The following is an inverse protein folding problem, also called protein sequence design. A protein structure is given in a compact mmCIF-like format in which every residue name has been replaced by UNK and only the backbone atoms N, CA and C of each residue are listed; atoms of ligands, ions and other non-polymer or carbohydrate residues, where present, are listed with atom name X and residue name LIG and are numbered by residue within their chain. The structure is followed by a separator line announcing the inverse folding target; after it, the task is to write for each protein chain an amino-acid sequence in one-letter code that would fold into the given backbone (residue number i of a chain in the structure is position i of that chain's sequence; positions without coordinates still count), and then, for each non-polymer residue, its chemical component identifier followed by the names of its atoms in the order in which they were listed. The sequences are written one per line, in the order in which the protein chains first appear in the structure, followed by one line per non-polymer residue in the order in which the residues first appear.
data_IF_469238982372
#
_entry.id   IF_469238982372
#
_cell.length_a   1.000
_cell.length_b   1.000
_cell.length_c   1.000
_cell.angle_alpha   90.00
_cell.angle_beta   90.00
_cell.angle_gamma   90.00
#
_symmetry.space_group_name_H-M   'P 1'
#
loop_
_entity.id
_entity.type
_entity.pdbx_description
1 polymer ?
#
# COMPACT_ATOMS: atom_id res chain seq x y z
N UNK A 1 -11.72 2.61 -15.03
CA UNK A 1 -11.49 0.95 -15.84
C UNK A 1 -12.42 0.44 -16.77
N UNK A 2 -12.25 -0.28 -17.95
CA UNK A 2 -13.43 -1.07 -18.83
C UNK A 2 -12.85 -2.48 -18.21
N UNK A 3 -13.78 -3.52 -18.27
CA UNK A 3 -13.53 -4.93 -18.30
C UNK A 3 -14.07 -5.18 -20.12
N UNK A 4 -13.34 -6.05 -20.28
CA UNK A 4 -13.76 -6.76 -22.08
C UNK A 4 -12.72 -7.84 -22.41
N UNK A 5 -13.14 -8.40 -23.14
CA UNK A 5 -12.40 -9.60 -23.62
C UNK A 5 -10.69 -9.79 -23.13
N UNK A 6 -10.33 -10.05 -22.86
CA UNK A 6 -8.69 -10.60 -22.31
C UNK A 6 -8.34 -9.61 -21.53
N UNK A 7 -9.13 -9.11 -20.49
CA UNK A 7 -9.01 -8.79 -18.90
C UNK A 7 -9.31 -9.97 -18.01
N UNK A 8 -8.59 -9.76 -17.28
CA UNK A 8 -8.19 -10.72 -16.05
C UNK A 8 -8.64 -10.47 -14.70
N UNK A 9 -8.51 -11.69 -13.51
CA UNK A 9 -8.90 -10.99 -12.61
C UNK A 9 -9.62 -11.11 -11.59
N UNK A 10 -9.69 -11.04 -9.88
CA UNK A 10 -10.92 -11.44 -9.36
C UNK A 10 -12.14 -10.52 -10.06
N UNK A 11 -12.04 -9.14 -9.92
CA UNK A 11 -13.32 -8.06 -10.51
C UNK A 11 -13.95 -8.72 -11.80
N UNK A 12 -13.37 -9.81 -12.83
CA UNK A 12 -13.87 -10.72 -13.64
C UNK A 12 -14.42 -11.85 -13.48
N UNK A 13 -14.16 -12.35 -11.84
CA UNK A 13 -14.98 -13.26 -11.61
C UNK A 13 -16.09 -13.04 -10.81
N UNK A 14 -16.38 -11.62 -10.15
CA UNK A 14 -17.54 -11.37 -9.40
C UNK A 14 -18.35 -10.91 -10.81
N UNK A 15 -17.82 -10.21 -11.58
CA UNK A 15 -18.52 -10.46 -13.02
C UNK A 15 -18.92 -11.22 -13.45
N UNK A 16 -18.14 -12.75 -13.71
CA UNK A 16 -19.06 -13.32 -14.26
C UNK A 16 -20.09 -14.58 -13.41
N UNK A 17 -19.94 -14.32 -11.66
CA UNK A 17 -20.88 -14.82 -11.12
C UNK A 17 -22.17 -13.85 -11.27
N UNK A 18 -21.71 -12.82 -11.33
CA UNK A 18 -23.47 -11.51 -11.36
C UNK A 18 -24.15 -12.45 -12.87
N UNK A 19 -23.31 -12.25 -14.39
CA UNK A 19 -23.77 -12.51 -15.14
C UNK A 19 -24.11 -14.29 -15.58
N UNK A 20 -24.10 -15.00 -14.38
CA UNK A 20 -24.56 -16.41 -14.39
C UNK A 20 -23.35 -17.47 -15.17
N UNK A 21 -22.13 -17.28 -15.50
CA UNK A 21 -20.90 -17.99 -16.36
C UNK A 21 -20.00 -18.73 -15.47
N UNK A 22 -19.42 -19.64 -15.61
CA UNK A 22 -18.34 -19.93 -15.43
C UNK A 22 -16.97 -19.05 -14.64
N UNK A 23 -16.92 -18.71 -13.02
CA UNK A 23 -16.14 -17.63 -12.48
C UNK A 23 -14.47 -18.10 -12.65
N UNK A 24 -13.61 -18.32 -13.79
CA UNK A 24 -12.63 -18.55 -14.20
C UNK A 24 -11.75 -17.35 -13.62
N UNK A 25 -12.27 -16.16 -13.79
CA UNK A 25 -11.63 -15.39 -13.61
C UNK A 25 -10.81 -14.56 -15.32
N UNK A 26 -11.32 -15.21 -16.35
CA UNK A 26 -11.20 -14.68 -17.72
C UNK A 26 -12.00 -14.36 -18.77
N UNK A 27 -12.33 -13.11 -18.86
CA UNK A 27 -13.05 -12.51 -19.95
C UNK A 27 -13.03 -12.96 -21.07
N UNK A 28 -13.62 -13.84 -21.32
CA UNK A 28 -13.85 -14.38 -23.06
C UNK A 28 -15.19 -14.06 -23.57
N UNK A 29 -15.35 -14.55 -24.70
CA UNK A 29 -16.00 -14.20 -25.55
C UNK A 29 -17.25 -14.94 -24.92
N UNK A 30 -17.59 -16.11 -24.50
CA UNK A 30 -18.68 -15.96 -23.58
C UNK A 30 -19.11 -15.39 -22.31
N UNK A 31 -18.43 -14.42 -21.59
CA UNK A 31 -18.24 -13.68 -20.58
C UNK A 31 -18.90 -12.41 -21.31
N UNK A 32 -18.32 -12.14 -22.50
CA UNK A 32 -18.80 -11.04 -23.26
C UNK A 32 -20.15 -10.93 -23.58
N UNK A 33 -20.58 -12.10 -24.19
CA UNK A 33 -22.01 -12.63 -24.42
C UNK A 33 -23.32 -12.62 -23.38
N UNK A 34 -22.48 -13.32 -22.34
CA UNK A 34 -23.72 -12.68 -21.30
C UNK A 34 -23.38 -11.66 -20.56
N UNK A 35 -22.62 -10.84 -20.73
CA UNK A 35 -22.61 -9.31 -20.30
C UNK A 35 -23.77 -8.93 -21.20
N UNK A 36 -23.69 -8.63 -22.38
CA UNK A 36 -24.61 -8.00 -22.98
C UNK A 36 -25.76 -8.40 -23.05
N UNK A 37 -26.10 -9.35 -22.52
CA UNK A 37 -27.79 -10.34 -22.33
C UNK A 37 -27.82 -9.06 -21.22
N UNK A 38 -26.82 -9.43 -20.14
CA UNK A 38 -27.88 -8.74 -18.73
C UNK A 38 -27.57 -7.07 -19.19
N UNK A 39 -27.11 -6.61 -19.65
CA UNK A 39 -26.85 -5.29 -19.94
C UNK A 39 -28.24 -4.94 -20.55
N UNK A 40 -28.83 -5.49 -21.48
CA UNK A 40 -29.58 -5.35 -22.19
C UNK A 40 -31.08 -5.57 -20.85
N UNK A 41 -31.30 -6.48 -20.48
CA UNK A 41 -31.90 -7.12 -19.19
C UNK A 41 -31.90 -5.44 -18.23
N UNK A 42 -30.75 -5.12 -17.88
CA UNK A 42 -31.26 -4.29 -16.89
C UNK A 42 -31.04 -2.25 -17.42
N UNK A 43 -31.15 -2.61 -18.95
CA UNK A 43 -31.59 -1.29 -19.18
C UNK A 43 -30.56 -0.64 -19.67
N UNK A 44 -28.86 -1.06 -20.14
CA UNK A 44 -27.96 -0.55 -19.99
C UNK A 44 -27.88 -0.82 -21.86
N UNK A 45 -26.28 0.11 -22.00
CA UNK A 45 -26.14 0.03 -23.69
C UNK A 45 -25.45 -1.50 -23.73
N UNK A 46 -26.09 -2.53 -24.56
CA UNK A 46 -25.40 -3.89 -24.69
C UNK A 46 -24.85 -4.18 -25.41
N UNK A 47 -23.07 -3.36 -25.40
CA UNK A 47 -21.98 -3.71 -25.67
C UNK A 47 -21.34 -4.99 -25.47
N UNK A 48 -21.15 -5.46 -24.14
CA UNK A 48 -20.70 -6.30 -23.72
C UNK A 48 -19.60 -5.81 -23.20
N UNK A 49 -19.39 -4.75 -22.94
CA UNK A 49 -18.39 -3.98 -21.66
C UNK A 49 -18.44 -3.84 -20.83
N UNK A 50 -17.43 -4.00 -19.74
CA UNK A 50 -18.05 -3.39 -17.79
C UNK A 50 -17.27 -2.42 -18.17
N UNK A 51 -18.07 -1.23 -18.10
CA UNK A 51 -17.35 0.32 -17.88
C UNK A 51 -17.97 0.64 -16.25
N UNK A 52 -17.43 1.91 -16.17
CA UNK A 52 -18.03 2.35 -14.85
C UNK A 52 -19.75 2.19 -14.38
N UNK A 53 -20.75 2.91 -15.51
CA UNK A 53 -22.09 2.08 -15.09
C UNK A 53 -22.67 1.13 -15.56
N UNK A 54 -21.95 0.20 -15.83
CA UNK A 54 -22.38 -1.73 -15.85
C UNK A 54 -21.89 -2.21 -14.63
N UNK A 55 -20.70 -1.58 -13.86
CA UNK A 55 -20.21 -2.30 -12.62
C UNK A 55 -20.88 -2.04 -11.49
N UNK A 56 -21.74 -0.02 -11.63
CA UNK A 56 -22.65 0.20 -10.65
C UNK A 56 -23.63 -0.21 -10.82
N UNK A 57 -24.48 -0.30 -11.63
CA UNK A 57 -25.54 -1.93 -12.04
C UNK A 57 -25.38 -2.77 -11.77
N UNK A 58 -23.94 -3.79 -11.45
CA UNK A 58 -23.77 -5.05 -10.97
C UNK A 58 -23.66 -4.90 -9.60
N UNK A 59 -23.68 -3.43 -9.04
CA UNK A 59 -23.26 -3.73 -7.09
C UNK A 59 -21.68 -4.16 -7.20
N UNK A 60 -20.78 -4.32 -8.50
CA UNK A 60 -19.53 -4.18 -8.71
C UNK A 60 -18.78 -2.91 -8.31
N UNK A 61 -19.43 -1.74 -8.51
CA UNK A 61 -19.07 -0.47 -8.27
C UNK A 61 -18.86 -0.38 -6.78
N UNK A 62 -17.49 -0.02 -5.84
CA UNK A 62 -17.40 0.43 -5.01
C UNK A 62 -17.56 1.90 -4.69
N UNK A 63 -19.21 1.88 -4.82
CA UNK A 63 -20.10 3.27 -4.93
C UNK A 63 -19.70 4.22 -3.46
N UNK A 64 -19.14 3.24 -2.62
CA UNK A 64 -18.58 4.08 -1.12
C UNK A 64 -17.61 4.43 -1.30
N UNK A 65 -17.49 5.13 -2.70
CA UNK A 65 -16.00 5.78 -2.14
C UNK A 65 -16.49 7.91 -2.37
N UNK A 66 -17.12 7.71 -0.82
CA UNK A 66 -16.98 9.08 -0.33
C UNK A 66 -15.49 8.74 0.65
N UNK A 67 -15.06 9.72 0.67
CA UNK A 67 -13.64 9.45 1.65
C UNK A 67 -14.07 9.59 2.89
N UNK A 68 -14.01 8.40 3.13
CA UNK A 68 -14.18 7.84 4.75
C UNK A 68 -13.28 8.42 5.54
N UNK A 69 -13.25 8.91 6.17
CA UNK A 69 -12.56 9.87 7.34
C UNK A 69 -13.16 9.39 8.35
N UNK A 70 -11.82 8.81 9.30
CA UNK A 70 -12.12 8.07 11.01
C UNK A 70 -10.96 8.90 11.53
N UNK A 71 -11.06 8.81 13.03
CA UNK A 71 -10.06 9.31 13.64
C UNK A 71 -9.90 8.14 15.01
N UNK A 72 -8.90 7.83 14.78
CA UNK A 72 -8.19 6.59 15.83
C UNK A 72 -8.35 7.45 17.86
N UNK A 73 -8.69 6.26 18.93
CA UNK A 73 -8.76 7.07 19.87
C UNK A 73 -7.06 7.75 20.37
N UNK A 74 -6.11 7.32 19.73
CA UNK A 74 -4.52 8.30 19.94
C UNK A 74 -4.88 9.42 18.90
N UNK A 75 -5.72 10.09 18.16
CA UNK A 75 -6.04 11.17 17.58
C UNK A 75 -5.41 11.31 16.49
N UNK A 76 -4.90 9.97 15.63
CA UNK A 76 -4.80 9.75 14.17
C UNK A 76 -5.43 9.85 13.12
N UNK A 77 -5.95 11.01 12.12
CA UNK A 77 -6.57 10.92 11.17
C UNK A 77 -6.68 9.92 9.64
N UNK A 78 -7.53 9.33 9.89
CA UNK A 78 -7.03 8.10 8.61
C UNK A 78 -8.25 8.84 7.11
N UNK A 79 -7.59 8.54 6.05
CA UNK A 79 -8.44 9.01 4.93
C UNK A 79 -8.68 7.84 4.84
N UNK A 80 -9.54 7.40 3.67
CA UNK A 80 -9.89 5.93 3.28
C UNK A 80 -10.22 6.04 1.63
N UNK A 81 -9.04 5.61 0.86
CA UNK A 81 -9.14 5.77 -0.84
C UNK A 81 -9.01 4.13 -1.02
N UNK A 82 -10.07 3.14 -0.97
CA UNK A 82 -9.40 1.74 -1.82
C UNK A 82 -9.13 1.47 -2.83
N UNK A 83 -8.34 0.65 -2.78
CA UNK A 83 -7.87 0.13 -4.42
C UNK A 83 -9.04 -0.81 -4.59
N UNK A 84 -8.90 -0.63 -5.95
CA UNK A 84 -10.12 -1.57 -6.82
C UNK A 84 -10.28 -2.57 -6.31
N UNK A 85 -11.38 -3.77 -6.04
CA UNK A 85 -11.18 -5.19 -5.90
C UNK A 85 -9.98 -5.86 -6.56
N UNK A 86 -9.34 -6.96 -6.35
CA UNK A 86 -8.73 -7.39 -7.27
C UNK A 86 -6.76 -7.02 -6.91
N UNK A 87 -6.80 -5.85 -6.62
CA UNK A 87 -5.54 -5.16 -6.25
C UNK A 87 -5.22 -5.28 -4.58
N UNK A 88 -5.62 -6.03 -4.09
CA UNK A 88 -5.45 -6.82 -3.00
C UNK A 88 -6.00 -7.97 -2.29
N UNK A 89 -6.17 -8.94 -1.43
CA UNK A 89 -6.58 -10.41 -0.73
C UNK A 89 -7.41 -10.12 0.22
N UNK A 90 -8.70 -10.45 0.28
CA UNK A 90 -9.34 -10.07 1.06
C UNK A 90 -8.76 -10.94 2.44
N UNK A 91 -9.37 -10.22 3.44
CA UNK A 91 -9.30 -10.90 4.91
C UNK A 91 -10.74 -11.41 5.19
N UNK A 92 -10.78 -12.17 6.29
CA UNK A 92 -9.64 -11.62 7.71
C UNK A 92 -8.81 -12.42 7.87
N UNK A 93 -7.40 -11.88 8.12
CA UNK A 93 -6.38 -12.51 8.63
C UNK A 93 -5.96 -11.49 9.90
N UNK A 94 -5.49 -12.75 10.41
CA UNK A 94 -4.76 -12.54 12.02
C UNK A 94 -3.29 -11.67 11.65
N UNK A 95 -2.87 -10.63 12.13
CA UNK A 95 -1.87 -9.68 11.82
C UNK A 95 -0.89 -10.09 12.71
N UNK A 96 0.44 -10.04 12.64
CA UNK A 96 1.58 -10.79 13.57
C UNK A 96 2.85 -9.79 13.53
N UNK A 97 3.04 -9.41 12.05
CA UNK A 97 4.26 -8.49 11.64
C UNK A 97 3.41 -6.94 11.44
N UNK A 98 4.15 -5.70 12.10
CA UNK A 98 4.02 -4.35 11.56
C UNK A 98 5.18 -4.22 10.37
N UNK A 99 5.09 -3.73 9.47
CA UNK A 99 5.94 -2.76 8.47
C UNK A 99 5.99 -1.75 8.13
N UNK A 100 7.47 -0.76 8.43
CA UNK A 100 7.70 0.32 7.81
C UNK A 100 8.22 -0.13 6.23
N UNK A 101 7.96 0.68 5.16
CA UNK A 101 8.60 0.66 3.86
C UNK A 101 8.58 2.54 3.72
N UNK A 102 9.01 2.82 2.86
CA UNK A 102 9.35 4.13 2.05
C UNK A 102 9.21 3.91 0.69
N UNK A 103 8.48 4.43 -0.42
CA UNK A 103 7.48 4.91 -1.51
C UNK A 103 9.00 4.76 -2.12
N UNK A 104 9.98 5.32 -1.94
CA UNK A 104 10.63 5.66 -2.69
C UNK A 104 10.33 7.11 -3.95
N UNK A 105 9.04 7.46 -3.68
CA UNK A 105 8.41 8.20 -4.65
C UNK A 105 8.53 9.78 -3.93
N UNK A 106 7.21 10.50 -4.72
CA UNK A 106 6.45 11.63 -4.51
C UNK A 106 5.67 12.01 -2.97
N UNK A 107 5.22 12.84 -2.20
CA UNK A 107 4.56 13.00 -1.77
C UNK A 107 3.26 12.81 -1.50
N UNK A 108 2.48 12.91 -2.42
CA UNK A 108 1.24 12.80 -2.68
C UNK A 108 1.24 11.02 -2.46
N UNK A 109 0.24 10.94 -1.24
CA UNK A 109 -0.23 9.16 -1.19
C UNK A 109 -1.04 9.08 -2.19
N UNK A 110 -2.04 9.87 -2.46
CA UNK A 110 -3.21 9.10 -3.10
C UNK A 110 -2.68 8.50 -5.21
N UNK A 111 -1.57 9.48 -5.18
CA UNK A 111 -0.59 9.03 -6.20
C UNK A 111 -0.31 7.52 -5.88
N UNK A 112 0.54 7.71 -4.98
CA UNK A 112 1.27 5.84 -4.97
C UNK A 112 -0.17 5.01 -4.98
N UNK A 113 -1.30 5.18 -4.31
CA UNK A 113 -2.66 3.96 -4.48
C UNK A 113 -2.99 4.08 -5.90
N UNK A 114 -3.03 5.33 -7.14
CA UNK A 114 -3.52 5.32 -7.77
C UNK A 114 -2.37 4.77 -9.25
N UNK A 115 -1.24 4.39 -8.72
CA UNK A 115 0.17 3.73 -9.28
C UNK A 115 -0.42 2.33 -9.05
N UNK A 116 -0.71 1.82 -7.83
CA UNK A 116 -1.01 0.47 -7.50
C UNK A 116 -1.99 0.29 -8.61
N UNK A 117 -2.94 0.52 -8.36
CA UNK A 117 -3.98 0.17 -9.00
C UNK A 117 -4.00 0.11 -10.48
N UNK A 118 -3.11 0.14 -11.04
CA UNK A 118 -2.78 0.59 -12.65
C UNK A 118 -1.60 -0.62 -12.84
N UNK A 119 -0.65 -1.13 -11.57
CA UNK A 119 0.63 -1.73 -11.82
C UNK A 119 0.36 -2.77 -12.11
N UNK A 120 0.98 -3.61 -13.21
CA UNK A 120 0.93 -5.20 -14.04
C UNK A 120 1.88 -5.87 -13.21
N UNK A 121 2.34 -5.39 -11.89
CA UNK A 121 2.90 -6.65 -11.00
C UNK A 121 1.63 -7.11 -10.00
N UNK A 122 0.63 -6.40 -10.01
CA UNK A 122 -0.74 -6.48 -9.27
C UNK A 122 -0.41 -6.52 -7.67
N UNK A 123 -1.31 -6.73 -6.78
CA UNK A 123 -1.76 -6.65 -5.43
C UNK A 123 -0.13 -6.46 -4.62
N UNK A 124 0.41 -5.83 -4.91
CA UNK A 124 2.06 -5.22 -4.40
C UNK A 124 1.95 -4.56 -2.85
N UNK A 125 0.10 -4.00 -3.08
CA UNK A 125 0.00 -2.30 -1.96
C UNK A 125 0.54 -2.76 -0.61
N UNK A 126 0.93 -2.03 0.44
CA UNK A 126 0.50 -1.97 2.05
C UNK A 126 -0.66 -1.58 2.25
N UNK A 127 -1.43 -2.20 3.53
CA UNK A 127 -2.70 -1.32 3.94
C UNK A 127 -2.39 0.33 4.22
N UNK A 128 -1.67 0.78 3.89
CA UNK A 128 -1.39 2.46 4.22
C UNK A 128 -0.26 3.11 3.64
N UNK A 129 -0.44 4.27 3.21
CA UNK A 129 0.10 5.18 2.66
C UNK A 129 0.17 6.34 3.30
N UNK A 130 1.86 7.38 3.73
CA UNK A 130 1.41 8.37 4.73
C UNK A 130 2.09 9.06 3.47
N UNK A 131 1.60 10.29 3.47
CA UNK A 131 2.21 11.72 2.50
C UNK A 131 3.04 12.39 3.60
N UNK A 132 3.58 13.08 2.73
CA UNK A 132 4.88 13.88 3.25
C UNK A 132 4.63 15.51 2.31
N UNK A 133 5.91 15.73 2.70
CA UNK A 133 6.60 17.16 2.05
C UNK A 133 7.23 17.08 0.39
N UNK A 134 6.80 17.78 -0.51
CA UNK A 134 7.85 18.00 -1.56
C UNK A 134 9.25 17.67 -1.62
N UNK A 135 10.11 16.91 -1.95
CA UNK A 135 11.51 16.67 -2.18
C UNK A 135 12.23 18.28 -2.75
N UNK A 136 10.89 19.09 -3.57
CA UNK A 136 11.80 20.90 -3.65
C UNK A 136 11.11 21.68 -2.47
N UNK A 137 10.84 21.14 -1.75
CA UNK A 137 10.33 22.53 -0.64
C UNK A 137 9.41 23.24 -0.55
N UNK A 138 8.39 23.19 -1.77
CA UNK A 138 7.39 24.13 -2.09
C UNK A 138 6.00 23.54 -2.28
N UNK A 139 5.60 21.93 -1.40
CA UNK A 139 4.77 22.02 -0.94
C UNK A 139 4.14 20.71 -0.42
N UNK A 140 3.51 21.21 0.85
CA UNK A 140 3.43 20.31 1.88
C UNK A 140 1.63 20.03 2.17
N UNK A 141 1.00 20.26 1.39
CA UNK A 141 -0.76 20.02 1.33
C UNK A 141 -0.89 18.26 1.90
N UNK A 142 -0.03 17.34 1.43
CA UNK A 142 0.08 15.97 2.09
C UNK A 142 1.02 15.52 3.18
N UNK A 143 1.81 16.66 4.03
CA UNK A 143 2.25 16.14 5.05
C UNK A 143 1.89 15.61 6.45
N UNK A 144 1.90 14.73 6.52
CA UNK A 144 1.24 13.88 7.65
C UNK A 144 -0.09 13.03 7.15
N UNK A 145 -0.19 13.40 6.28
CA UNK A 145 -2.13 12.75 5.79
C UNK A 145 -1.80 11.37 5.52
N UNK A 146 -2.87 9.96 6.57
CA UNK A 146 -2.72 8.75 6.71
C UNK A 146 -4.10 8.31 5.96
N UNK A 147 -3.41 7.18 4.80
CA UNK A 147 -4.42 6.70 3.75
C UNK A 147 -4.51 5.56 4.12
N UNK A 148 -5.85 5.08 4.38
CA UNK A 148 -6.19 3.29 3.99
C UNK A 148 -6.43 3.10 2.89
N UNK A 149 -5.74 2.05 2.66
CA UNK A 149 -5.66 1.56 0.98
C UNK A 149 -6.83 0.40 0.62
N UNK A 150 -7.16 -0.52 1.83
CA UNK A 150 -7.59 -1.76 1.55
C UNK A 150 -8.51 -1.78 2.76
N UNK A 151 -9.63 -2.82 3.15
CA UNK A 151 -10.20 -3.30 4.53
C UNK A 151 -9.46 -3.85 5.49
N UNK A 152 -9.22 -3.66 6.49
CA UNK A 152 -8.62 -4.20 7.70
C UNK A 152 -8.67 -5.76 7.37
N UNK A 153 -7.92 -6.02 7.70
CA UNK A 153 -7.37 -7.85 7.63
C UNK A 153 -6.93 -8.61 6.32
N UNK A 154 -6.96 -7.12 5.52
CA UNK A 154 -7.04 -7.40 3.99
C UNK A 154 -5.37 -7.52 3.56
N UNK A 155 -4.63 -8.03 2.46
CA UNK A 155 -3.50 -8.00 2.44
C UNK A 155 -2.89 -8.20 1.12
N UNK A 156 -1.65 -7.33 0.83
CA UNK A 156 -1.25 -7.55 -0.64
C UNK A 156 0.59 -7.93 -0.43
N UNK A 157 0.91 -7.87 -1.82
CA UNK A 157 2.88 -8.55 -1.92
C UNK A 157 3.91 -7.77 -1.43
N UNK A 158 3.48 -6.92 -0.65
CA UNK A 158 4.21 -5.57 -0.26
C UNK A 158 5.79 -5.98 0.38
N UNK A 159 6.67 -7.34 0.49
CA UNK A 159 7.46 -7.28 0.46
C UNK A 159 8.23 -8.15 -0.37
N UNK A 160 7.74 -8.02 -1.25
CA UNK A 160 8.17 -8.85 -2.68
C UNK A 160 8.60 -10.32 -2.77
N UNK A 161 9.69 -10.73 -2.91
CA UNK A 161 10.36 -11.94 -3.16
C UNK A 161 10.52 -11.99 -1.41
N UNK A 162 10.84 -10.93 -1.05
CA UNK A 162 11.83 -11.14 0.29
C UNK A 162 10.77 -12.14 1.67
N UNK A 163 9.31 -11.96 1.24
CA UNK A 163 9.11 -12.37 2.27
C UNK A 163 8.04 -13.60 1.91
N UNK A 164 7.91 -14.56 2.91
CA UNK A 164 7.20 -15.82 3.02
C UNK A 164 5.79 -15.32 2.51
N UNK A 165 4.91 -16.36 2.05
CA UNK A 165 3.38 -15.90 1.70
C UNK A 165 2.57 -15.91 3.03
N UNK A 166 3.02 -16.66 3.91
CA UNK A 166 2.59 -16.07 5.75
C UNK A 166 2.92 -15.31 5.93
N UNK A 167 4.09 -14.56 6.11
CA UNK A 167 4.45 -13.27 6.12
C UNK A 167 3.68 -11.74 5.41
N UNK A 168 3.44 -12.19 4.43
CA UNK A 168 2.46 -11.06 3.48
C UNK A 168 1.35 -11.54 4.18
N UNK A 169 0.47 -13.00 4.08
CA UNK A 169 -0.95 -12.48 5.07
C UNK A 169 -1.11 -12.02 5.65
N UNK A 170 0.13 -12.37 6.82
CA UNK A 170 0.16 -11.97 8.24
C UNK A 170 1.08 -10.63 8.66
N UNK A 171 0.93 -9.83 8.04
CA UNK A 171 1.47 -8.83 7.83
C UNK A 171 0.40 -7.09 7.75
N UNK A 172 0.60 -5.99 8.46
CA UNK A 172 0.64 -5.07 8.18
C UNK A 172 1.44 -4.20 7.85
N UNK A 173 1.03 -3.36 6.48
CA UNK A 173 2.40 -2.12 6.43
C UNK A 173 1.83 -0.91 5.94
N UNK A 174 3.17 0.39 6.05
CA UNK A 174 2.89 1.43 5.61
C UNK A 174 3.75 1.81 4.26
N UNK A 175 3.60 2.45 3.53
CA UNK A 175 4.60 3.11 3.06
C UNK A 175 4.57 4.91 3.13
N UNK A 176 5.86 4.96 3.79
CA UNK A 176 6.03 6.34 3.86
C UNK A 176 6.54 6.96 2.52
N UNK A 177 5.78 8.49 2.28
CA UNK A 177 6.22 8.96 0.47
C UNK A 177 7.86 9.79 1.04
N UNK A 178 8.51 8.83 0.56
CA UNK A 178 9.96 9.54 0.55
C UNK A 178 10.96 9.22 -0.14
N UNK A 179 11.83 9.65 -0.58
CA UNK A 179 12.26 9.16 -1.63
C UNK A 179 14.21 8.12 -1.50
N UNK A 180 13.86 8.28 -0.64
CA UNK A 180 14.97 8.11 0.41
C UNK A 180 16.69 8.65 -0.08
N UNK A 181 17.47 7.64 -0.15
CA UNK A 181 19.10 8.55 -0.56
C UNK A 181 18.84 9.70 -1.29
N UNK A 182 19.71 10.74 -1.19
CA UNK A 182 19.82 11.40 -2.61
C UNK A 182 21.51 11.99 -2.91
N UNK A 183 21.54 11.64 -3.96
CA UNK A 183 23.50 12.03 -4.57
C UNK A 183 23.24 12.68 -5.41
N UNK A 184 24.36 13.86 -5.09
CA UNK A 184 24.64 15.09 -5.55
C UNK A 184 23.71 16.18 -5.80
N UNK A 185 23.19 16.47 -4.85
CA UNK A 185 21.76 17.06 -4.22
C UNK A 185 20.41 16.87 -5.18
N UNK A 186 20.27 15.49 -5.78
CA UNK A 186 19.27 14.65 -6.47
C UNK A 186 18.72 13.40 -6.08
N UNK A 187 17.52 13.10 -6.45
CA UNK A 187 16.90 12.15 -6.10
C UNK A 187 17.42 11.28 -7.13
N UNK A 188 17.33 9.59 -6.90
CA UNK A 188 17.71 8.70 -7.88
C UNK A 188 16.81 9.06 -9.13
N UNK A 189 15.35 9.54 -9.54
CA UNK A 189 14.62 10.28 -10.01
C UNK A 189 15.66 11.42 -11.20
N UNK A 190 16.14 12.12 -10.46
CA UNK A 190 17.16 13.19 -11.19
C UNK A 190 16.15 14.36 -10.36
N UNK A 191 15.53 14.45 -10.10
CA UNK A 191 15.04 15.50 -9.66
C UNK A 191 15.66 16.56 -8.04
N UNK A 192 16.36 17.45 -8.38
CA UNK A 192 17.05 18.29 -7.44
C UNK A 192 16.04 18.13 -6.54
N UNK A 193 16.98 18.18 -4.91
CA UNK A 193 16.34 18.40 -3.73
C UNK A 193 16.28 19.91 -3.39
N UNK A 194 15.72 20.64 -2.58
CA UNK A 194 15.44 21.50 -1.81
C UNK A 194 16.43 21.13 -0.39
N UNK A 195 17.32 22.60 0.07
CA UNK A 195 18.37 21.59 0.82
C UNK A 195 17.33 21.67 2.64
N UNK A 196 16.51 22.33 2.56
CA UNK A 196 15.29 21.85 3.71
C UNK A 196 14.70 20.71 3.50
N UNK A 197 15.10 19.83 2.72
CA UNK A 197 14.73 18.78 2.31
C UNK A 197 15.45 17.80 2.64
N UNK A 198 16.69 18.45 3.04
CA UNK A 198 17.67 17.13 3.43
C UNK A 198 18.13 16.91 4.73
N UNK A 199 18.59 15.76 4.75
CA UNK A 199 19.23 15.07 6.12
C UNK A 199 20.33 15.07 5.94
N UNK A 200 21.89 14.77 6.52
CA UNK A 200 23.04 14.29 6.31
C UNK A 200 23.05 13.35 7.89
N UNK A 201 23.49 12.26 7.66
CA UNK A 201 24.02 11.76 8.46
C UNK A 201 25.56 11.59 9.34
N UNK A 202 25.88 11.20 10.52
CA UNK A 202 27.33 11.49 11.06
C UNK A 202 27.75 10.24 10.53
N UNK A 203 27.22 9.17 10.24
CA UNK A 203 27.67 8.05 9.68
C UNK A 203 27.01 7.54 8.85
N UNK A 204 27.67 6.92 7.59
CA UNK A 204 26.68 6.30 6.41
C UNK A 204 25.93 5.31 6.62
N UNK A 205 24.47 5.11 5.87
CA UNK A 205 23.82 4.28 6.07
C UNK A 205 23.53 3.49 4.71
N UNK A 206 23.53 2.66 4.41
CA UNK A 206 23.52 1.71 2.85
C UNK A 206 24.84 2.54 2.28
N UNK A 207 25.62 2.83 2.43
CA UNK A 207 26.52 3.84 1.75
C UNK A 207 26.35 5.23 1.46
N UNK A 208 24.93 5.46 1.94
CA UNK A 208 24.60 7.09 1.53
C UNK A 208 24.50 7.97 3.06
N UNK A 209 25.41 9.18 2.88
CA UNK A 209 25.37 9.94 3.97
C UNK A 209 24.64 10.79 4.03
N UNK A 210 23.59 11.55 2.86
CA UNK A 210 22.39 12.40 2.66
C UNK A 210 21.11 11.89 2.30
N UNK A 211 20.04 11.84 2.96
CA UNK A 211 18.86 11.74 2.47
C UNK A 211 17.76 12.65 2.86
N UNK A 212 16.53 12.11 2.14
CA UNK A 212 15.12 12.83 1.99
C UNK A 212 14.73 12.59 3.36
N UNK A 213 14.63 14.23 3.73
CA UNK A 213 14.51 14.14 5.30
C UNK A 213 13.13 13.99 5.75
N UNK A 214 12.55 12.82 6.33
CA UNK A 214 11.43 12.88 7.34
C UNK A 214 10.98 14.29 8.05
N UNK A 215 9.60 14.81 7.66
CA UNK A 215 8.97 15.87 8.59
C UNK A 215 8.90 15.69 9.97
N UNK A 216 7.98 16.48 10.74
CA UNK A 216 8.28 16.11 11.94
C UNK A 216 6.62 15.73 11.75
N UNK A 217 5.98 15.78 11.22
CA UNK A 217 4.47 15.23 10.75
C UNK A 217 5.03 13.84 10.13
N UNK A 218 5.24 13.49 9.46
CA UNK A 218 5.33 12.05 9.25
C UNK A 218 5.99 11.40 10.14
N UNK A 219 6.63 11.71 10.87
CA UNK A 219 7.31 10.96 12.08
C UNK A 219 6.28 11.08 13.44
N UNK A 220 5.85 11.56 13.84
CA UNK A 220 4.26 11.55 14.57
C UNK A 220 3.61 10.29 14.56
N UNK A 221 2.60 11.05 13.20
CA UNK A 221 1.54 10.26 12.03
C UNK A 221 2.45 8.41 12.09
N UNK A 222 3.32 8.41 12.00
CA UNK A 222 4.35 6.92 11.88
C UNK A 222 4.03 6.81 13.43
N UNK A 223 4.61 7.34 14.67
CA UNK A 223 4.23 6.89 16.22
C UNK A 223 2.66 6.59 16.36
N UNK A 224 1.95 7.47 15.88
CA UNK A 224 0.19 7.01 16.29
C UNK A 224 0.13 6.20 15.44
N UNK A 225 0.50 5.93 14.61
CA UNK A 225 0.12 4.90 13.57
C UNK A 225 1.01 3.24 14.04
N UNK A 226 2.00 3.41 14.17
CA UNK A 226 2.63 2.28 15.16
C UNK A 226 1.36 1.89 16.45
N UNK A 227 1.39 2.92 17.14
CA UNK A 227 0.75 2.43 18.50
C UNK A 227 -0.85 2.37 17.98
N UNK A 228 -1.84 2.96 16.91
CA UNK A 228 -3.07 2.06 16.60
C UNK A 228 -3.04 0.76 16.10
N UNK A 229 -1.64 0.26 15.59
CA UNK A 229 -1.88 -1.10 14.65
C UNK A 229 -1.40 -1.93 16.20
N UNK A 230 -0.42 -1.57 16.96
CA UNK A 230 -0.53 -2.64 18.10
C UNK A 230 -1.13 -2.94 18.94
N UNK A 231 -2.75 -1.87 19.04
CA UNK A 231 -3.68 -2.53 19.71
C UNK A 231 -4.84 -2.98 18.61
N UNK A 232 -4.92 -2.12 17.60
CA UNK A 232 -6.29 -2.77 16.88
C UNK A 232 -5.74 -4.65 15.99
N UNK A 233 -4.70 -5.24 16.21
CA UNK A 233 -3.97 -6.70 15.51
C UNK A 233 -3.98 -7.04 17.12
N UNK A 234 -3.29 -6.16 18.08
CA UNK A 234 -2.58 -7.30 19.10
C UNK A 234 -1.16 -7.68 18.71
N UNK A 235 -0.17 -6.34 18.45
CA UNK A 235 0.79 -7.03 18.07
C UNK A 235 2.15 -6.06 18.39
N UNK A 236 2.69 -6.70 19.95
CA UNK A 236 3.85 -6.27 20.46
C UNK A 236 4.94 -5.78 19.54
N UNK A 237 4.65 -4.32 19.46
CA UNK A 237 5.70 -3.30 18.60
C UNK A 237 7.05 -3.47 19.46
N UNK A 238 7.04 -3.41 20.48
CA UNK A 238 8.75 -3.73 21.05
C UNK A 238 9.26 -4.64 20.87
N UNK A 239 8.75 -5.60 20.35
CA UNK A 239 9.71 -6.80 19.78
C UNK A 239 9.94 -6.05 18.05
N UNK A 240 11.36 -6.89 18.20
CA UNK A 240 12.20 -6.63 16.44
C UNK A 240 12.74 -5.10 16.71
N UNK A 241 12.40 -3.97 15.77
CA UNK A 241 12.87 -3.00 15.04
C UNK A 241 13.10 -2.16 16.72
N UNK A 242 12.36 -1.72 17.44
CA UNK A 242 12.53 -1.47 18.62
C UNK A 242 13.49 -1.89 19.58
N UNK A 243 13.51 -2.98 20.05
CA UNK A 243 14.65 -3.70 20.70
C UNK A 243 16.29 -3.89 19.89
N UNK A 244 16.25 -4.10 18.48
CA UNK A 244 17.07 -4.07 18.15
C UNK A 244 18.10 -2.36 18.15
N UNK A 245 17.41 -1.46 17.95
CA UNK A 245 17.41 0.34 18.06
C UNK A 245 18.49 0.38 19.29
N UNK A 246 17.61 -0.36 20.54
CA UNK A 246 18.51 -0.36 21.78
C UNK A 246 19.63 -1.14 22.06
N UNK A 247 19.76 -1.95 21.57
CA UNK A 247 20.98 -2.57 21.26
C UNK A 247 22.28 -2.47 20.02
N UNK A 248 21.78 -1.99 19.20
CA UNK A 248 22.51 -2.12 18.10
C UNK A 248 22.63 -0.35 17.27
N UNK A 249 21.90 0.16 17.73
CA UNK A 249 21.51 1.42 16.91
C UNK A 249 20.96 1.62 15.35
N UNK A 250 21.62 2.18 14.55
CA UNK A 250 21.29 2.33 13.34
C UNK A 250 21.40 0.61 12.42
N UNK A 251 22.82 -0.35 13.25
CA UNK A 251 22.21 -0.99 12.65
C UNK A 251 20.74 -2.22 12.67
N UNK A 252 19.90 -1.53 13.60
CA UNK A 252 18.60 -2.13 13.69
C UNK A 252 18.13 -2.74 12.62
N UNK A 253 18.20 -1.65 11.46
CA UNK A 253 18.00 -1.39 9.96
C UNK A 253 18.46 -2.43 8.91
N UNK A 254 19.69 -3.20 9.37
CA UNK A 254 20.11 -4.16 8.28
C UNK A 254 19.30 -5.32 8.21
N UNK A 255 19.81 -6.04 7.43
CA UNK A 255 19.29 -7.45 7.06
C UNK A 255 19.41 -7.92 8.58
N UNK A 256 18.22 -8.60 8.89
CA UNK A 256 18.32 -9.66 9.71
C UNK A 256 17.76 -11.06 9.61
N UNK A 257 18.62 -11.94 9.75
CA UNK A 257 17.92 -13.56 9.56
C UNK A 257 16.95 -13.89 10.09
N UNK A 258 16.41 -13.86 11.41
CA UNK A 258 15.65 -14.04 11.83
C UNK A 258 13.74 -13.17 11.68
N UNK A 259 14.16 -11.68 11.08
CA UNK A 259 13.32 -11.34 10.28
C UNK A 259 12.56 -11.43 9.18
N UNK A 260 13.44 -12.04 8.04
CA UNK A 260 13.95 -12.88 7.10
C UNK A 260 12.90 -13.75 6.75
N UNK A 261 13.48 -15.17 8.03
CA UNK A 261 12.61 -16.43 8.42
C UNK A 261 11.13 -15.99 8.81
N UNK A 262 10.89 -15.12 9.13
CA UNK A 262 9.48 -14.74 9.76
C UNK A 262 9.68 -15.31 11.51
N UNK A 263 10.66 -15.83 12.25
CA UNK A 263 11.20 -15.68 13.74
C UNK A 263 10.88 -14.44 14.70
N UNK A 264 10.99 -13.42 13.93
CA UNK A 264 10.33 -12.56 15.08
C UNK A 264 9.15 -11.37 14.60
N UNK A 265 8.24 -11.23 15.31
CA UNK A 265 7.33 -10.61 15.27
C UNK A 265 7.43 -9.61 15.72
N UNK A 266 6.28 -8.61 15.34
CA UNK A 266 6.16 -7.35 15.96
C UNK A 266 6.74 -6.44 14.74
N UNK A 267 7.48 -5.07 14.88
CA UNK A 267 7.74 -3.72 14.44
C UNK A 267 9.01 -3.98 13.83
N UNK A 268 8.84 -4.32 12.17
CA UNK A 268 9.90 -4.31 11.03
C UNK A 268 10.00 -3.56 10.55
N UNK A 269 11.34 -3.71 9.50
CA UNK A 269 11.33 -2.87 8.07
C UNK A 269 11.94 -3.69 6.97
N UNK A 270 11.07 -2.74 6.10
CA UNK A 270 11.79 -3.56 4.98
C UNK A 270 12.80 -3.72 4.39
N UNK A 271 13.85 -3.26 5.16
CA UNK A 271 15.31 -3.55 5.05
C UNK A 271 15.47 -4.70 5.92
N UNK A 272 14.94 -5.41 7.24
CA UNK A 272 15.28 -6.50 7.73
C UNK A 272 15.07 -7.52 7.27
N UNK A 273 14.34 -7.09 5.76
CA UNK A 273 13.97 -8.77 5.18
C UNK A 273 14.48 -8.67 3.69
N UNK A 274 15.29 -7.84 3.60
CA UNK A 274 15.92 -8.07 2.31
C UNK A 274 17.25 -7.94 2.24
N UNK A 275 18.50 -8.52 1.71
CA UNK A 275 20.01 -8.51 1.45
C UNK A 275 20.60 -6.83 0.74
N UNK A 276 20.24 -7.45 0.18
CA UNK A 276 20.21 -6.24 -1.19
C UNK A 276 19.63 -4.65 -0.77
#
# INVERSE_FOLDING_TARGET
MIYKVGSRGNVVKDIQEVVGVPADGIFGKQTAAAVQMWQAENGLDADGLVGPATLEAMDLLDTDVSEKTYTTENGLIIHQDFLPRGEYLDGPTKKEYCFLHHTAGWHNPYNVIKSWGSDSRGRIATEFVLGGQSVKGNDDTYDGEMVQCFPEGGYGWHLGKNGSQHMHKHSVGIEICNFGYIKDGKTYAGTRVHESQIVTLDQPFRGHRTWHRYSDAQVEATRKWILFIAERDNIDVRDGLQKWIKAEGVKAFDWKEDAYYGRVKGLLTHTNTRKD
#
